data_IF_296658741046
#
_entry.id   IF_296658741046
#
_cell.length_a   1.000
_cell.length_b   1.000
_cell.length_c   1.000
_cell.angle_alpha   90.00
_cell.angle_beta   90.00
_cell.angle_gamma   90.00
#
_symmetry.space_group_name_H-M   'P 1'
#
loop_
_entity.id
_entity.type
_entity.pdbx_description
1 polymer ?
#
# COMPACT_ATOMS: atom_id res chain seq x y z
N UNK A 1 -30.89 -47.60 -38.03
CA UNK A 1 -29.82 -46.87 -37.82
C UNK A 1 -29.36 -45.53 -38.28
N UNK A 2 -29.51 -45.37 -39.06
CA UNK A 2 -29.29 -43.82 -39.82
C UNK A 2 -29.89 -42.79 -38.62
N UNK A 3 -31.21 -42.37 -38.55
CA UNK A 3 -31.58 -41.24 -37.47
C UNK A 3 -31.18 -41.13 -36.45
N UNK A 4 -30.69 -42.09 -35.45
CA UNK A 4 -29.70 -41.99 -33.93
C UNK A 4 -28.98 -41.57 -34.58
N UNK A 5 -27.60 -40.89 -35.85
CA UNK A 5 -26.87 -40.33 -35.96
C UNK A 5 -26.78 -38.83 -36.58
N UNK A 6 -27.75 -38.68 -36.94
CA UNK A 6 -28.58 -37.22 -37.01
C UNK A 6 -28.57 -36.42 -35.98
N UNK A 7 -29.22 -36.89 -35.36
CA UNK A 7 -29.76 -36.11 -33.62
C UNK A 7 -28.39 -36.01 -32.81
N UNK A 8 -27.71 -36.61 -33.14
CA UNK A 8 -26.53 -36.36 -32.13
C UNK A 8 -25.37 -35.48 -32.49
N UNK A 9 -25.68 -35.61 -34.24
CA UNK A 9 -24.52 -34.79 -34.72
C UNK A 9 -25.61 -33.36 -34.23
N UNK A 10 -26.52 -32.99 -34.24
CA UNK A 10 -27.50 -31.55 -33.63
C UNK A 10 -27.34 -31.13 -32.48
N UNK A 11 -27.17 -32.07 -31.23
CA UNK A 11 -26.57 -31.84 -29.91
C UNK A 11 -25.65 -31.61 -29.77
N UNK A 12 -24.50 -32.59 -30.65
CA UNK A 12 -23.21 -32.03 -30.40
C UNK A 12 -22.77 -30.63 -30.67
N UNK A 13 -23.48 -29.84 -32.01
CA UNK A 13 -23.52 -28.50 -32.47
C UNK A 13 -24.02 -27.66 -31.63
N UNK A 14 -25.14 -27.98 -31.19
CA UNK A 14 -25.82 -27.02 -30.02
C UNK A 14 -24.98 -26.71 -28.65
N UNK A 15 -24.36 -27.97 -28.32
CA UNK A 15 -23.44 -27.68 -27.27
C UNK A 15 -22.04 -27.13 -27.19
N UNK A 16 -21.75 -27.08 -28.74
CA UNK A 16 -20.66 -26.46 -29.35
C UNK A 16 -20.89 -24.92 -29.54
N UNK A 17 -22.03 -24.83 -29.82
CA UNK A 17 -22.37 -23.21 -30.38
C UNK A 17 -22.94 -22.56 -28.75
N UNK A 18 -23.23 -23.27 -27.86
CA UNK A 18 -23.58 -22.93 -26.28
C UNK A 18 -22.04 -22.48 -25.50
N UNK A 19 -21.03 -23.80 -25.98
CA UNK A 19 -19.59 -23.37 -25.19
C UNK A 19 -19.12 -22.02 -25.63
N UNK A 20 -18.93 -21.79 -26.92
CA UNK A 20 -18.97 -20.24 -27.59
C UNK A 20 -19.44 -19.39 -27.05
N UNK A 21 -20.46 -19.15 -26.66
CA UNK A 21 -21.49 -18.01 -25.85
C UNK A 21 -21.25 -17.80 -24.65
N UNK A 22 -20.56 -18.73 -24.19
CA UNK A 22 -19.83 -18.78 -22.83
C UNK A 22 -18.72 -18.26 -22.55
N UNK A 23 -17.84 -17.91 -23.65
CA UNK A 23 -16.56 -17.46 -23.34
C UNK A 23 -16.46 -15.65 -23.65
N UNK A 24 -17.09 -15.31 -23.59
CA UNK A 24 -17.18 -13.87 -23.88
C UNK A 24 -18.00 -13.13 -22.34
N UNK A 25 -16.77 -13.51 -21.48
CA UNK A 25 -17.55 -13.06 -20.36
C UNK A 25 -16.90 -11.21 -20.11
N UNK A 26 -17.59 -10.63 -21.01
CA UNK A 26 -17.13 -9.37 -20.68
C UNK A 26 -16.62 -9.06 -19.57
N UNK A 27 -15.57 -8.88 -18.97
CA UNK A 27 -15.08 -8.01 -17.79
C UNK A 27 -15.48 -6.45 -17.67
N UNK A 28 -16.14 -6.35 -16.46
CA UNK A 28 -16.69 -4.88 -16.38
C UNK A 28 -15.57 -4.11 -16.19
N UNK A 29 -14.62 -3.97 -16.74
CA UNK A 29 -13.57 -3.19 -16.73
C UNK A 29 -13.18 -2.57 -17.49
N UNK A 30 -14.16 -0.86 -17.64
CA UNK A 30 -14.16 0.26 -18.04
C UNK A 30 -13.05 0.82 -17.83
N UNK A 31 -12.11 1.28 -18.63
CA UNK A 31 -11.18 1.80 -18.59
C UNK A 31 -11.37 2.75 -18.61
N UNK A 32 -11.07 3.74 -17.48
CA UNK A 32 -11.12 5.35 -17.24
C UNK A 32 -10.51 6.07 -17.95
N UNK A 33 -10.48 6.53 -19.20
CA UNK A 33 -9.39 7.54 -19.69
C UNK A 33 -8.85 8.43 -19.01
N UNK A 34 -9.40 8.91 -18.01
CA UNK A 34 -8.30 9.59 -17.05
C UNK A 34 -7.69 9.15 -16.45
N UNK A 35 -7.52 7.69 -15.92
CA UNK A 35 -6.54 6.68 -14.90
C UNK A 35 -5.46 6.20 -15.90
N UNK A 36 -4.33 6.86 -15.36
CA UNK A 36 -3.11 6.10 -15.51
C UNK A 36 -3.33 4.48 -15.97
N UNK A 37 -3.27 4.03 -16.89
CA UNK A 37 -3.14 2.11 -17.14
C UNK A 37 -2.31 1.84 -15.84
N UNK A 38 -2.42 0.78 -15.14
CA UNK A 38 -1.82 0.13 -14.32
C UNK A 38 -0.61 -0.53 -15.08
N UNK A 39 -0.17 -0.99 -16.23
CA UNK A 39 0.86 -1.86 -16.95
C UNK A 39 1.38 -0.58 -16.88
N UNK A 40 1.22 1.17 -17.15
CA UNK A 40 2.37 2.01 -17.61
C UNK A 40 2.50 2.82 -16.24
N UNK A 41 1.56 2.86 -15.49
CA UNK A 41 1.79 2.92 -14.24
C UNK A 41 3.27 2.22 -13.19
N UNK A 42 2.99 1.19 -13.48
CA UNK A 42 4.05 -0.04 -12.93
C UNK A 42 5.14 -0.66 -13.40
N UNK A 43 5.19 -0.53 -14.88
CA UNK A 43 6.49 -0.84 -15.50
C UNK A 43 7.56 0.24 -15.99
N UNK A 44 7.19 1.13 -16.10
CA UNK A 44 7.77 2.95 -16.36
C UNK A 44 8.59 3.33 -15.49
N UNK A 45 9.69 4.18 -15.17
CA UNK A 45 10.73 4.52 -14.75
C UNK A 45 9.66 5.88 -13.98
N UNK A 46 9.01 6.80 -14.98
CA UNK A 46 8.35 7.61 -14.34
C UNK A 46 6.90 7.00 -13.53
N UNK A 47 6.44 6.09 -14.03
CA UNK A 47 5.42 5.91 -13.33
C UNK A 47 5.56 5.08 -12.22
N UNK A 48 6.96 4.61 -11.92
CA UNK A 48 7.23 4.16 -10.67
C UNK A 48 7.60 5.13 -10.35
N UNK A 49 8.20 6.16 -10.35
CA UNK A 49 8.64 7.90 -9.56
C UNK A 49 7.08 8.33 -9.07
N UNK A 50 6.06 7.99 -10.04
CA UNK A 50 4.84 8.92 -9.81
C UNK A 50 4.11 7.99 -8.25
N UNK A 51 4.20 7.10 -8.51
CA UNK A 51 3.33 6.24 -7.40
C UNK A 51 4.72 6.45 -5.91
N UNK A 52 6.02 6.01 -5.99
CA UNK A 52 6.58 6.44 -5.17
C UNK A 52 6.32 7.78 -4.53
N UNK A 53 6.38 8.98 -4.95
CA UNK A 53 6.45 10.39 -4.43
C UNK A 53 5.01 10.63 -3.99
N UNK A 54 3.54 9.33 -4.88
CA UNK A 54 2.70 9.32 -3.89
C UNK A 54 2.39 8.77 -2.53
N UNK A 55 3.36 7.83 -1.95
CA UNK A 55 3.92 7.23 -0.82
C UNK A 55 3.87 8.38 0.80
N UNK A 56 4.89 9.25 -0.17
CA UNK A 56 5.05 10.84 0.76
C UNK A 56 3.18 11.69 0.94
N UNK A 57 3.01 11.72 -0.02
CA UNK A 57 1.50 12.29 -0.10
C UNK A 57 0.59 11.60 0.73
N UNK A 58 0.39 10.23 0.57
CA UNK A 58 -0.79 9.57 1.43
C UNK A 58 0.27 9.53 2.57
N UNK A 59 1.02 9.79 2.96
CA UNK A 59 2.02 9.87 4.84
C UNK A 59 1.70 10.89 5.24
N UNK A 60 1.79 12.03 4.68
CA UNK A 60 1.48 13.52 4.92
C UNK A 60 0.17 14.21 4.65
N UNK A 61 -1.15 13.69 4.30
CA UNK A 61 -2.18 14.29 3.47
C UNK A 61 -3.06 14.58 4.58
N UNK A 62 -2.90 15.61 5.23
CA UNK A 62 -3.97 17.24 5.95
C UNK A 62 -4.72 15.40 7.11
N UNK A 63 -5.42 15.60 7.90
CA UNK A 63 -6.47 14.73 8.27
C UNK A 63 -6.14 13.00 8.14
N UNK A 64 -6.02 13.01 6.97
CA UNK A 64 -6.62 11.49 6.30
C UNK A 64 -4.94 10.77 6.74
N UNK A 65 -3.81 11.63 6.76
CA UNK A 65 -2.66 10.87 6.46
C UNK A 65 -2.28 10.25 8.14
N UNK A 66 -1.27 8.98 7.52
CA UNK A 66 -0.68 8.46 8.97
C UNK A 66 -0.32 9.41 9.76
N UNK A 67 0.67 10.36 9.68
CA UNK A 67 1.27 11.27 10.13
C UNK A 67 0.87 12.00 11.41
N UNK A 68 -0.91 12.71 10.78
CA UNK A 68 -1.59 13.87 11.78
C UNK A 68 -2.48 12.66 12.52
N UNK A 69 -3.09 11.62 12.18
CA UNK A 69 -3.33 10.67 13.27
C UNK A 69 -2.83 9.97 13.68
N UNK A 70 -1.29 9.85 13.69
CA UNK A 70 -0.93 9.14 14.79
C UNK A 70 -0.25 9.98 15.92
N UNK A 71 -0.19 11.18 15.41
CA UNK A 71 0.09 12.72 16.26
C UNK A 71 -0.86 12.69 17.57
N UNK A 72 -2.41 13.07 16.52
CA UNK A 72 -3.76 13.06 17.22
C UNK A 72 -4.14 11.53 18.28
N UNK A 73 -3.57 10.31 17.54
CA UNK A 73 -4.12 9.71 18.54
C UNK A 73 -2.96 9.39 19.44
N UNK A 74 -1.98 9.08 19.58
CA UNK A 74 -0.90 9.39 20.45
C UNK A 74 -1.51 10.41 21.79
N UNK A 75 -1.15 11.88 21.23
CA UNK A 75 -1.37 12.67 22.09
C UNK A 75 -2.26 13.33 22.58
N UNK A 76 -4.00 12.09 22.46
CA UNK A 76 -5.19 12.23 23.51
C UNK A 76 -4.77 11.16 24.10
N UNK A 77 -4.63 10.35 23.97
CA UNK A 77 -4.30 8.73 25.08
C UNK A 77 -3.35 8.76 25.62
N UNK A 78 -2.15 9.61 25.50
CA UNK A 78 -0.96 10.41 26.61
C UNK A 78 -1.74 11.18 27.36
N UNK A 79 -2.56 12.65 26.77
CA UNK A 79 -2.75 13.72 27.64
C UNK A 79 -1.89 14.84 27.12
N UNK A 80 -1.14 14.56 26.25
CA UNK A 80 -0.49 16.00 25.48
C UNK A 80 -0.86 16.94 24.83
N UNK A 81 -2.20 16.20 24.34
CA UNK A 81 -3.39 17.29 23.56
C UNK A 81 -4.16 17.60 24.65
N UNK A 82 -4.81 19.15 24.77
CA UNK A 82 -6.17 18.88 25.30
C UNK A 82 -7.17 19.17 24.40
N UNK A 83 -8.75 18.51 24.97
CA UNK A 83 -9.91 18.83 23.30
C UNK A 83 -9.83 19.92 24.50
N UNK A 84 -10.01 20.64 22.98
CA UNK A 84 -11.01 22.36 22.96
C UNK A 84 -12.10 22.26 22.22
N UNK A 85 -12.55 21.36 21.58
CA UNK A 85 -13.98 21.39 21.14
C UNK A 85 -14.68 19.92 21.31
N UNK A 86 -16.13 19.31 21.96
CA UNK A 86 -16.03 18.00 22.28
C UNK A 86 -17.11 17.80 20.65
N UNK A 87 -17.52 18.55 19.99
CA UNK A 87 -18.02 18.30 19.05
C UNK A 87 -16.97 17.80 17.58
N UNK A 88 -16.18 17.30 17.76
CA UNK A 88 -14.60 16.68 17.76
C UNK A 88 -14.58 15.27 18.23
N UNK A 89 -16.40 14.81 17.64
CA UNK A 89 -16.06 13.15 18.12
C UNK A 89 -14.87 12.16 18.75
N UNK A 90 -13.92 12.18 16.99
CA UNK A 90 -13.08 11.38 17.15
C UNK A 90 -12.19 11.40 18.24
N UNK A 91 -11.28 12.34 18.25
CA UNK A 91 -10.82 13.13 20.03
C UNK A 91 -11.50 13.11 21.15
N UNK A 92 -12.72 13.23 21.24
CA UNK A 92 -13.32 13.20 22.49
C UNK A 92 -13.16 11.68 22.60
N UNK A 93 -13.56 11.18 21.84
CA UNK A 93 -13.54 9.01 22.18
C UNK A 93 -12.14 8.73 22.37
N UNK A 94 -11.12 9.49 21.93
CA UNK A 94 -9.42 8.98 22.46
C UNK A 94 -9.49 9.32 23.27
N UNK A 95 -9.77 10.91 23.80
CA UNK A 95 -9.67 11.61 25.29
C UNK A 95 -10.36 10.90 26.44
N UNK A 96 -11.47 10.61 26.22
CA UNK A 96 -12.08 10.06 26.99
C UNK A 96 -11.47 8.07 26.98
N UNK A 97 -11.13 7.94 26.33
CA UNK A 97 -10.63 5.92 25.99
C UNK A 97 -11.30 5.33 26.12
N UNK A 98 -11.21 3.74 26.81
CA UNK A 98 -12.01 2.65 27.14
C UNK A 98 -13.04 2.54 25.78
N UNK A 99 -14.20 2.19 26.33
CA UNK A 99 -15.54 2.09 25.43
C UNK A 99 -16.01 2.64 24.80
N UNK A 100 -15.33 3.96 24.91
CA UNK A 100 -15.93 4.93 23.56
C UNK A 100 -15.31 5.26 22.69
N UNK A 101 -13.92 4.24 22.74
CA UNK A 101 -13.30 4.01 21.05
C UNK A 101 -13.25 2.71 20.92
N UNK A 102 -14.51 2.93 19.60
CA UNK A 102 -15.12 2.10 19.11
C UNK A 102 -14.66 2.05 17.25
N UNK A 103 -15.39 1.12 16.78
CA UNK A 103 -14.75 1.00 15.09
C UNK A 103 -14.96 2.40 14.54
N UNK A 104 -16.11 2.69 14.59
CA UNK A 104 -16.57 4.47 14.06
C UNK A 104 -15.18 5.44 14.06
N UNK A 105 -14.48 5.44 14.61
CA UNK A 105 -13.08 6.68 15.13
C UNK A 105 -12.56 6.32 13.94
N UNK A 106 -12.99 8.00 13.44
CA UNK A 106 -11.97 8.04 12.69
C UNK A 106 -10.87 8.22 12.00
N UNK A 107 -10.29 8.73 13.33
CA UNK A 107 -8.71 9.17 13.60
C UNK A 107 -8.48 7.34 13.09
N UNK A 108 -8.52 6.21 13.77
CA UNK A 108 -7.84 5.15 13.87
C UNK A 108 -8.02 4.11 12.46
N UNK A 109 -9.46 4.87 11.87
CA UNK A 109 -9.65 4.16 10.42
C UNK A 109 -8.74 5.06 9.65
N UNK A 110 -8.52 6.17 9.50
CA UNK A 110 -7.72 7.01 8.80
C UNK A 110 -6.05 6.26 8.63
N UNK A 111 -5.86 5.97 9.70
CA UNK A 111 -4.43 5.23 10.41
C UNK A 111 -3.98 4.09 9.78
N UNK A 112 -4.95 3.65 9.94
CA UNK A 112 -4.97 1.95 9.02
C UNK A 112 -5.09 1.96 7.92
N UNK A 113 -5.91 2.74 7.07
CA UNK A 113 -6.48 2.67 5.49
C UNK A 113 -5.24 3.15 5.04
N UNK A 114 -4.72 4.59 5.16
CA UNK A 114 -3.66 4.96 4.79
C UNK A 114 -2.28 4.03 4.73
N UNK A 115 -2.39 3.65 5.91
CA UNK A 115 -0.60 2.85 6.22
C UNK A 115 -0.92 1.54 5.51
N UNK A 116 -2.26 0.71 5.21
CA UNK A 116 -2.36 -0.33 4.67
C UNK A 116 -1.98 0.15 3.22
N UNK A 117 -2.78 1.10 2.54
CA UNK A 117 -2.93 1.70 1.44
C UNK A 117 -1.14 1.99 1.11
N UNK A 118 0.08 2.63 1.88
CA UNK A 118 0.86 2.82 1.54
C UNK A 118 2.22 1.67 1.36
N UNK A 119 1.56 0.62 2.67
CA UNK A 119 1.99 -0.81 2.73
C UNK A 119 2.14 -1.75 0.89
N UNK A 120 0.94 -1.26 0.50
CA UNK A 120 0.74 -2.13 -1.03
C UNK A 120 1.06 -1.11 -2.05
N UNK A 121 1.08 -0.12 -2.11
CA UNK A 121 2.01 1.05 -3.36
C UNK A 121 3.35 0.57 -2.98
N UNK A 122 3.94 0.64 -1.56
CA UNK A 122 5.47 0.67 -2.02
C UNK A 122 5.48 -1.22 -2.28
N UNK A 123 5.15 -1.98 -2.19
CA UNK A 123 5.03 -3.38 -2.16
C UNK A 123 5.15 -3.05 -3.74
N UNK A 124 4.08 -2.54 -4.71
CA UNK A 124 4.07 -2.33 -5.69
C UNK A 124 5.54 -1.85 -6.61
N UNK A 125 5.64 -0.59 -5.84
CA UNK A 125 7.06 -0.01 -6.91
C UNK A 125 8.45 -0.77 -6.04
N UNK A 126 8.82 -1.46 -4.89
CA UNK A 126 9.84 -1.90 -4.70
C UNK A 126 9.93 -3.63 -5.53
N UNK A 127 8.68 -4.07 -5.61
CA UNK A 127 8.93 -5.63 -6.68
C UNK A 127 9.12 -5.03 -8.17
N UNK A 128 8.33 -3.84 -9.20
CA UNK A 128 8.42 -3.54 -10.04
C UNK A 128 9.99 -2.39 -9.88
N UNK A 129 10.39 -1.99 -9.19
CA UNK A 129 11.73 -1.23 -9.62
C UNK A 129 12.51 -2.06 -9.77
N UNK A 130 13.00 -3.04 -9.66
CA UNK A 130 13.77 -4.58 -9.74
C UNK A 130 13.64 -4.86 -11.39
N UNK A 131 12.98 -4.30 -12.03
CA UNK A 131 13.01 -4.58 -13.08
C UNK A 131 13.67 -4.04 -14.26
N UNK A 132 13.96 -2.32 -13.52
CA UNK A 132 14.44 -1.29 -13.97
C UNK A 132 15.59 -1.63 -14.73
N UNK A 133 16.08 -1.07 -16.11
CA UNK A 133 17.75 -1.16 -16.44
C UNK A 133 18.74 -0.03 -15.70
N UNK A 134 18.15 0.81 -15.27
CA UNK A 134 19.35 1.63 -14.28
C UNK A 134 19.35 0.99 -13.16
N UNK A 135 19.74 0.49 -12.48
CA UNK A 135 20.30 0.08 -10.93
C UNK A 135 19.90 0.96 -9.73
N UNK A 136 20.51 1.92 -10.19
CA UNK A 136 20.63 3.10 -9.07
C UNK A 136 19.62 3.77 -9.16
N UNK A 137 18.87 3.88 -10.30
CA UNK A 137 17.75 4.51 -10.23
C UNK A 137 16.58 3.18 -9.39
N UNK A 138 16.55 2.47 -9.56
CA UNK A 138 15.63 1.01 -8.79
C UNK A 138 16.17 1.29 -7.57
N UNK A 139 17.56 1.49 -7.14
CA UNK A 139 17.92 1.39 -5.87
C UNK A 139 17.32 3.18 -5.08
N UNK A 140 16.99 3.71 -5.79
CA UNK A 140 16.38 5.08 -5.59
C UNK A 140 14.77 4.61 -5.03
N UNK A 141 14.05 4.09 -5.64
CA UNK A 141 12.55 3.90 -5.78
C UNK A 141 12.73 2.89 -4.50
N UNK A 142 13.29 2.12 -4.38
CA UNK A 142 13.04 1.06 -3.50
C UNK A 142 13.53 1.85 -1.94
N UNK A 143 14.81 2.40 -2.51
CA UNK A 143 15.21 3.64 -0.87
C UNK A 143 14.11 4.35 -0.38
N UNK A 144 13.74 5.09 -1.28
CA UNK A 144 12.33 5.98 -0.96
C UNK A 144 10.88 5.36 -0.83
N UNK A 145 10.71 4.44 -1.11
CA UNK A 145 9.30 3.68 -0.56
C UNK A 145 9.57 3.04 0.14
N UNK A 146 10.73 1.86 0.54
CA UNK A 146 10.69 1.34 2.10
C UNK A 146 10.59 2.35 2.68
N UNK A 147 11.09 3.88 3.35
CA UNK A 147 10.86 4.33 4.25
C UNK A 147 9.03 4.49 4.40
N UNK A 148 8.55 4.79 3.68
CA UNK A 148 7.25 4.74 3.87
C UNK A 148 6.62 3.85 4.27
N UNK A 149 6.82 2.31 3.56
CA UNK A 149 6.35 1.43 3.66
C UNK A 149 6.59 1.10 5.60
N UNK A 150 7.81 1.23 5.89
CA UNK A 150 8.83 1.10 7.51
C UNK A 150 7.91 1.98 8.51
N UNK A 151 7.59 3.29 7.94
CA UNK A 151 6.81 3.93 8.67
C UNK A 151 5.58 3.63 8.42
N UNK A 152 4.58 2.97 7.76
CA UNK A 152 3.66 2.46 7.76
C UNK A 152 3.34 1.57 8.64
N UNK A 153 3.87 0.15 8.71
CA UNK A 153 4.07 -0.84 9.42
C UNK A 153 4.43 -0.60 10.64
N UNK A 154 5.40 0.27 11.30
CA UNK A 154 5.64 0.60 12.47
C UNK A 154 4.60 1.20 13.08
N UNK A 155 3.74 2.14 12.17
CA UNK A 155 2.50 2.87 13.18
C UNK A 155 1.95 1.79 13.35
N UNK A 156 1.41 1.34 12.26
CA UNK A 156 0.43 0.04 12.63
C UNK A 156 0.71 -1.04 13.66
N UNK A 157 1.64 -0.99 13.94
CA UNK A 157 2.38 -1.79 14.87
C UNK A 157 2.29 -1.13 16.62
N UNK A 158 2.28 0.34 16.27
CA UNK A 158 1.81 0.56 17.81
C UNK A 158 0.89 0.65 18.51
N UNK A 159 -0.13 0.73 17.50
CA UNK A 159 -1.57 1.05 17.62
C UNK A 159 -2.51 -0.11 18.09
N UNK A 160 -2.25 -1.39 17.25
CA UNK A 160 -2.93 -2.79 17.10
C UNK A 160 -1.84 -3.89 17.38
N UNK A 161 -2.73 -4.54 18.45
CA UNK A 161 -1.73 -6.07 18.65
C UNK A 161 -1.28 -6.64 17.55
N UNK A 162 -2.01 -6.70 16.71
CA UNK A 162 -2.20 -7.31 15.27
C UNK A 162 -2.59 -6.61 14.17
N UNK A 163 -1.22 -7.16 13.44
CA UNK A 163 -1.46 -6.33 11.66
C UNK A 163 -1.23 -7.23 10.59
N UNK A 164 -1.58 -6.71 9.50
CA UNK A 164 -2.03 -7.54 8.43
C UNK A 164 -0.49 -7.58 7.92
N UNK A 165 -0.15 -8.92 7.26
CA UNK A 165 1.08 -9.84 6.86
C UNK A 165 1.52 -9.63 5.90
N UNK A 166 1.24 -8.13 4.97
CA UNK A 166 0.66 -7.77 3.72
C UNK A 166 -0.47 -7.37 3.08
N UNK A 167 -0.78 -7.44 1.63
CA UNK A 167 -1.74 -6.48 1.27
C UNK A 167 -3.09 -7.50 0.37
N UNK A 168 -2.41 -8.66 0.45
CA UNK A 168 -3.46 -9.34 -0.39
C UNK A 168 -4.89 -9.83 0.29
N UNK A 169 -5.96 -10.55 -0.84
CA UNK A 169 -7.07 -10.82 -0.25
C UNK A 169 -6.82 -11.83 1.02
N UNK A 170 -7.24 -11.96 1.94
CA UNK A 170 -7.44 -12.63 3.16
C UNK A 170 -5.80 -12.89 3.50
N UNK A 171 -5.13 -11.61 3.37
CA UNK A 171 -3.86 -12.10 4.62
C UNK A 171 -4.23 -11.90 5.61
N UNK A 172 -2.72 -13.06 6.66
CA UNK A 172 -2.27 -13.35 7.57
C UNK A 172 -2.28 -12.49 8.56
N UNK A 173 -2.41 -12.25 9.97
CA UNK A 173 -2.46 -11.48 10.90
C UNK A 173 -0.94 -11.49 11.74
N UNK A 174 0.24 -10.73 12.04
CA UNK A 174 1.09 -10.93 12.82
C UNK A 174 0.98 -10.48 13.81
N UNK A 175 1.68 -10.21 15.00
CA UNK A 175 1.78 -10.04 16.39
C UNK A 175 2.58 -8.19 15.82
N UNK A 176 2.25 -7.51 16.78
CA UNK A 176 2.87 -6.41 16.62
C UNK A 176 4.39 -6.16 16.94
N UNK A 177 5.15 -7.51 17.47
CA UNK A 177 6.79 -8.13 17.67
C UNK A 177 7.16 -7.77 15.94
N UNK A 178 6.52 -9.14 15.63
CA UNK A 178 7.15 -9.27 14.10
C UNK A 178 6.36 -8.43 13.22
N UNK A 179 5.86 -7.58 13.30
CA UNK A 179 5.17 -6.04 12.47
C UNK A 179 6.31 -5.16 12.36
N UNK A 180 7.00 -5.01 13.99
CA UNK A 180 7.80 -4.18 14.06
C UNK A 180 9.72 -4.82 13.42
N UNK A 181 10.04 -6.42 13.58
CA UNK A 181 11.14 -7.12 13.16
C UNK A 181 10.78 -6.70 11.27
N UNK A 182 9.28 -6.90 10.97
CA UNK A 182 9.15 -6.44 9.40
C UNK A 182 9.36 -5.28 9.17
N UNK A 183 9.02 -4.39 9.65
CA UNK A 183 9.49 -3.08 9.48
C UNK A 183 11.32 -2.77 9.45
N UNK A 184 11.75 -2.71 10.13
CA UNK A 184 13.34 -3.29 9.91
C UNK A 184 13.74 -3.62 8.69
N UNK A 185 13.11 -5.15 8.93
CA UNK A 185 13.86 -6.07 7.19
C UNK A 185 13.21 -4.74 6.13
N UNK A 186 12.44 -4.54 5.87
CA UNK A 186 12.38 -3.59 5.17
C UNK A 186 13.44 -2.18 5.03
N UNK A 187 14.04 -1.28 5.99
CA UNK A 187 15.35 -0.97 6.11
C UNK A 187 16.36 -1.80 5.91
N UNK A 188 16.37 -2.54 6.12
CA UNK A 188 17.96 -3.57 6.05
C UNK A 188 17.79 -3.64 4.67
N UNK A 189 17.12 -4.16 3.84
CA UNK A 189 16.88 -4.51 2.81
C UNK A 189 17.02 -3.59 1.95
N UNK A 190 16.59 -2.43 1.70
CA UNK A 190 16.82 -1.02 1.17
C UNK A 190 18.00 -0.81 1.10
N UNK A 191 19.06 -0.59 2.54
CA UNK A 191 20.21 -0.32 2.87
C UNK A 191 21.18 -1.39 2.02
N UNK A 192 20.91 -2.10 1.76
CA UNK A 192 21.70 -3.44 1.24
C UNK A 192 21.70 -3.06 -0.48
N UNK A 193 20.43 -2.85 -1.07
CA UNK A 193 20.19 -3.00 -2.41
C UNK A 193 21.10 -1.05 -2.66
N UNK A 194 21.01 -0.22 -1.67
CA UNK A 194 21.68 0.95 -1.80
C UNK A 194 23.39 0.64 -2.18
N UNK A 195 23.81 0.22 -1.12
CA UNK A 195 25.23 -0.34 -1.42
C UNK A 195 25.53 -1.29 -2.48
N UNK A 196 25.30 -1.85 -2.98
CA UNK A 196 25.28 -2.66 -4.10
C UNK A 196 25.06 -1.65 -5.39
N UNK A 197 23.95 -1.03 -5.43
CA UNK A 197 23.85 0.18 -6.65
C UNK A 197 23.76 1.50 -6.13
N UNK A 198 24.50 2.17 -5.84
CA UNK A 198 24.18 3.48 -5.02
C UNK A 198 23.21 4.58 -5.97
N UNK A 199 22.34 5.39 -5.09
CA UNK A 199 21.31 6.05 -6.12
C UNK A 199 21.77 7.06 -7.56
N UNK A 200 21.19 6.98 -8.08
CA UNK A 200 21.85 7.87 -9.19
C UNK A 200 21.24 8.99 -9.06
N UNK A 201 22.05 10.03 -9.89
CA UNK A 201 21.53 11.05 -10.03
C UNK A 201 20.14 11.69 -11.03
N UNK A 202 19.77 10.60 -11.75
CA UNK A 202 18.75 10.60 -12.52
C UNK A 202 17.19 10.16 -11.72
N UNK A 203 17.88 9.66 -10.38
CA UNK A 203 16.66 9.27 -9.78
C UNK A 203 16.45 10.68 -8.53
N UNK A 204 17.80 11.37 -8.16
CA UNK A 204 17.20 12.44 -7.45
C UNK A 204 17.00 13.85 -7.46
N UNK A 205 17.20 14.31 -8.88
CA UNK A 205 16.77 14.67 -9.83
C UNK A 205 15.19 15.25 -9.91
N UNK A 206 14.32 13.47 -9.58
CA UNK A 206 12.78 13.43 -10.24
C UNK A 206 11.74 13.51 -8.79
N UNK A 207 12.54 13.17 -7.84
CA UNK A 207 12.07 12.75 -6.30
C UNK A 207 12.26 14.14 -5.42
N UNK A 208 11.55 14.53 -3.90
CA UNK A 208 11.77 15.25 -3.60
C UNK A 208 12.87 14.65 -2.48
N UNK A 209 14.00 15.53 -2.05
CA UNK A 209 14.96 14.85 -1.45
C UNK A 209 14.72 14.70 0.29
N UNK A 210 14.31 13.61 0.38
CA UNK A 210 13.75 12.96 2.58
C UNK A 210 15.32 12.64 2.93
N UNK A 211 16.58 12.63 2.32
CA UNK A 211 17.52 12.34 2.70
C UNK A 211 17.99 11.14 2.75
N UNK A 212 17.76 10.08 2.11
CA UNK A 212 17.42 8.68 1.76
C UNK A 212 18.04 7.90 2.84
N UNK A 213 19.36 8.02 3.10
CA UNK A 213 20.05 6.75 3.29
C UNK A 213 19.94 7.33 4.73
N UNK A 214 20.50 8.61 5.56
CA UNK A 214 20.47 9.08 6.62
C UNK A 214 18.81 8.77 7.48
N UNK A 215 17.75 8.77 6.49
CA UNK A 215 16.51 8.39 7.23
C UNK A 215 16.51 7.24 7.46
N UNK A 216 16.87 5.95 6.66
CA UNK A 216 17.01 4.43 6.73
C UNK A 216 17.68 4.41 7.85
N UNK A 217 18.64 4.77 8.16
CA UNK A 217 19.13 4.66 9.30
C UNK A 217 18.80 5.30 10.72
N UNK A 218 18.02 6.39 10.68
CA UNK A 218 17.36 6.47 11.50
C UNK A 218 15.74 6.12 12.17
N UNK A 219 15.64 5.46 11.34
CA UNK A 219 14.29 4.50 11.35
C UNK A 219 14.71 3.11 11.84
N UNK A 220 16.20 3.00 11.65
CA UNK A 220 16.33 1.36 12.34
C UNK A 220 17.02 1.43 13.68
#
# INVERSE_FOLDING_TARGET
MKNLRNNTSKYISCIALSAVLFSSSCTKEYQDPSRAKTDVALTTQQGLTAVAIGLQRVYTLNRTGVMFNSIAANGFVTNELSLLNAGNIPELQLSTGGNAVDGTNTILFNLWTSANKIVYDADLVITNAGNLGDKGYASGLIGYSSIFKALAIGNMSQYWERIPDGSAKNVAFITRAAGFAKAIAVLDNALTVIAANPISTGFTSNVPDVGIVNTLHALK
#
